data_IF_992793029447
#
_entry.id   IF_992793029447
#
_cell.length_a   1.000
_cell.length_b   1.000
_cell.length_c   1.000
_cell.angle_alpha   90.00
_cell.angle_beta   90.00
_cell.angle_gamma   90.00
#
_symmetry.space_group_name_H-M   'P 1'
#
loop_
_entity.id
_entity.type
_entity.pdbx_description
1 polymer ?
#
# COMPACT_ATOMS: atom_id res chain seq x y z
N UNK A 1 -4.86 -7.51 4.81
CA UNK A 1 -4.34 -5.88 5.40
C UNK A 1 -3.13 -6.44 6.82
N UNK A 2 -2.31 -5.74 7.27
CA UNK A 2 -1.96 -6.03 8.37
C UNK A 2 -2.09 -5.10 9.41
N UNK A 3 -2.34 -3.90 9.32
CA UNK A 3 -2.59 -3.53 10.57
C UNK A 3 -3.14 -2.01 10.03
N UNK A 4 -3.95 -1.09 10.81
CA UNK A 4 -4.59 -0.32 10.26
C UNK A 4 -4.03 0.71 10.94
N UNK A 5 -3.16 2.05 10.25
CA UNK A 5 -3.11 3.22 10.99
C UNK A 5 -4.02 4.25 10.73
N UNK A 6 -3.83 5.62 11.46
CA UNK A 6 -4.62 6.48 11.62
C UNK A 6 -4.43 7.19 9.79
N UNK A 7 -3.59 7.34 9.29
CA UNK A 7 -3.72 8.07 8.21
C UNK A 7 -3.02 7.00 7.00
N UNK A 8 -2.58 6.05 7.10
CA UNK A 8 -1.89 4.70 6.35
C UNK A 8 -2.26 3.43 7.40
N UNK A 9 -2.10 2.14 6.21
CA UNK A 9 -2.85 0.96 6.38
C UNK A 9 -1.64 0.13 5.80
N UNK A 10 -0.43 -0.65 6.76
CA UNK A 10 -0.05 -1.42 6.24
C UNK A 10 -0.65 -2.85 5.21
N UNK A 11 -0.51 -2.86 4.22
CA UNK A 11 -0.63 -4.18 3.21
C UNK A 11 0.45 -4.97 3.47
N UNK A 12 0.48 -6.40 3.00
CA UNK A 12 1.15 -6.97 3.04
C UNK A 12 -0.13 -8.37 1.67
N UNK A 13 0.98 -8.05 0.74
CA UNK A 13 0.58 -8.81 -0.65
C UNK A 13 0.64 -10.20 -0.07
N UNK A 14 -0.50 -11.44 -0.41
CA UNK A 14 -0.39 -12.63 0.35
C UNK A 14 0.37 -13.67 -0.66
N UNK A 15 0.24 -13.17 -1.69
CA UNK A 15 1.49 -13.74 -2.73
C UNK A 15 2.90 -13.69 -2.69
N UNK A 16 3.38 -12.58 -2.44
CA UNK A 16 4.90 -12.08 -2.26
C UNK A 16 5.41 -11.95 -1.11
N UNK A 17 4.60 -11.65 -0.20
CA UNK A 17 4.63 -11.61 1.41
C UNK A 17 5.57 -10.16 1.71
N UNK A 18 5.53 -8.92 0.53
CA UNK A 18 6.07 -8.10 0.67
C UNK A 18 5.01 -7.14 1.38
N UNK A 19 5.72 -6.06 2.05
CA UNK A 19 4.80 -5.00 3.06
C UNK A 19 5.01 -3.74 2.24
N UNK A 20 4.12 -3.05 2.50
CA UNK A 20 3.44 -1.45 2.02
C UNK A 20 3.08 -1.01 2.57
N UNK A 21 3.11 0.35 2.98
CA UNK A 21 2.41 1.12 3.48
C UNK A 21 1.34 2.12 2.76
N UNK A 22 -0.48 2.27 2.49
CA UNK A 22 -0.84 2.50 1.86
C UNK A 22 -1.86 3.18 2.61
N UNK A 23 -1.98 4.81 1.47
CA UNK A 23 -2.86 5.75 2.39
C UNK A 23 -4.24 5.39 2.56
N UNK A 24 -4.99 6.15 3.10
CA UNK A 24 -6.28 5.77 3.40
C UNK A 24 -7.12 6.95 2.85
N UNK A 25 -6.63 8.07 2.01
CA UNK A 25 -7.68 8.79 1.34
C UNK A 25 -8.17 8.10 -0.43
N UNK A 26 -9.14 8.56 -0.68
CA UNK A 26 -9.39 7.78 -1.70
C UNK A 26 -8.94 8.42 -3.10
N UNK A 27 -7.82 9.90 -3.43
CA UNK A 27 -7.30 10.24 -4.15
C UNK A 27 -6.02 10.20 -4.47
N UNK A 28 -5.12 9.37 -4.80
CA UNK A 28 -3.44 9.03 -5.05
C UNK A 28 -3.22 10.12 -6.15
N UNK A 29 -1.72 10.26 -6.30
CA UNK A 29 -1.47 10.25 -7.66
C UNK A 29 -0.74 9.00 -8.36
N UNK A 30 -1.20 9.29 -9.50
CA UNK A 30 -0.53 8.73 -10.43
C UNK A 30 0.76 7.43 -10.36
N UNK A 31 1.84 8.39 -10.03
CA UNK A 31 2.99 7.92 -9.47
C UNK A 31 3.29 7.36 -8.59
N UNK A 32 2.98 7.37 -7.30
CA UNK A 32 2.63 6.67 -5.94
C UNK A 32 1.41 5.51 -5.99
N UNK A 33 0.59 5.09 -6.90
CA UNK A 33 -0.05 4.37 -7.49
C UNK A 33 0.99 3.32 -7.99
N UNK A 34 1.49 3.61 -8.69
CA UNK A 34 2.51 2.43 -9.47
C UNK A 34 3.50 2.73 -9.23
N UNK A 35 4.03 3.46 -8.08
CA UNK A 35 5.37 2.99 -7.15
C UNK A 35 4.84 1.80 -6.18
N UNK A 36 3.89 2.22 -5.20
CA UNK A 36 2.97 0.83 -4.53
C UNK A 36 2.89 -0.45 -5.22
N UNK A 37 2.35 -0.17 -6.34
CA UNK A 37 2.26 -1.54 -7.38
C UNK A 37 3.42 -2.17 -7.56
N UNK A 38 4.79 -1.68 -8.07
CA UNK A 38 5.54 -2.25 -8.07
C UNK A 38 6.30 -2.62 -6.99
N UNK A 39 6.43 -1.95 -5.62
CA UNK A 39 6.98 -2.78 -4.22
C UNK A 39 5.69 -3.22 -3.81
N UNK A 40 4.61 -3.98 -4.62
CA UNK A 40 3.85 -5.06 -4.00
C UNK A 40 4.18 -6.30 -4.84
N UNK A 41 4.43 -5.99 -5.94
CA UNK A 41 4.76 -7.25 -7.49
C UNK A 41 5.58 -7.98 -6.36
#
# INVERSE_FOLDING_TARGET
>A
LVRHGTRHDLYRNPKTGKKQAIPRHNEIDENLAKHILKELA
#
